data_IF_229083475389
#
_entry.id   IF_229083475389
#
_cell.length_a   1.000
_cell.length_b   1.000
_cell.length_c   1.000
_cell.angle_alpha   90.00
_cell.angle_beta   90.00
_cell.angle_gamma   90.00
#
_symmetry.space_group_name_H-M   'P 1'
#
loop_
_entity.id
_entity.type
_entity.pdbx_description
1 polymer ?
#
# COMPACT_ATOMS: atom_id res chain seq x y z
N UNK A 1 24.15 -3.80 -8.95
CA UNK A 1 22.69 -3.36 -8.71
C UNK A 1 21.89 -3.98 -7.50
N UNK A 2 21.26 -3.13 -6.79
CA UNK A 2 20.12 -3.74 -5.49
C UNK A 2 19.03 -4.14 -6.27
N UNK A 3 18.09 -4.69 -6.47
CA UNK A 3 17.05 -5.14 -6.99
C UNK A 3 16.29 -4.87 -5.47
N UNK A 4 15.76 -3.51 -5.87
CA UNK A 4 14.80 -3.52 -4.71
C UNK A 4 13.03 -3.47 -5.58
N UNK A 5 12.36 -3.99 -4.46
CA UNK A 5 10.60 -4.17 -5.29
C UNK A 5 9.77 -2.88 -4.54
N UNK A 6 9.25 -2.32 -5.39
CA UNK A 6 8.34 -1.82 -5.14
C UNK A 6 7.27 -2.04 -5.52
N UNK A 7 6.09 -1.34 -4.34
CA UNK A 7 4.81 -1.90 -4.42
C UNK A 7 4.03 -0.50 -4.40
N UNK A 8 2.90 -0.12 -4.98
CA UNK A 8 2.31 0.73 -5.10
C UNK A 8 0.95 0.23 -4.60
N UNK A 9 0.21 0.96 -3.97
CA UNK A 9 -1.50 0.87 -4.01
C UNK A 9 -2.20 1.78 -4.91
N UNK A 10 -3.02 1.31 -5.98
CA UNK A 10 -3.40 2.40 -7.13
C UNK A 10 -4.37 2.56 -6.50
N UNK A 11 -5.23 2.03 -5.20
CA UNK A 11 -6.38 2.46 -4.50
C UNK A 11 -5.86 3.57 -3.25
N UNK A 12 -5.01 3.79 -3.44
CA UNK A 12 -4.69 5.29 -2.30
C UNK A 12 -3.36 5.97 -2.99
N UNK A 13 -3.66 7.16 -3.64
CA UNK A 13 -2.42 7.73 -4.48
C UNK A 13 -1.84 8.28 -3.61
N UNK A 14 -0.60 7.91 -3.95
CA UNK A 14 0.87 8.08 -2.42
C UNK A 14 1.00 7.37 -2.39
N UNK A 15 0.55 6.34 -1.94
CA UNK A 15 1.11 4.76 -0.85
C UNK A 15 1.58 3.84 -1.81
N UNK A 16 3.27 4.19 -1.38
CA UNK A 16 3.92 3.30 -2.16
C UNK A 16 5.18 2.67 -0.82
N UNK A 17 5.12 1.39 -1.01
CA UNK A 17 6.84 1.06 -0.39
C UNK A 17 7.60 0.37 -1.14
N UNK A 18 8.28 0.82 -0.42
CA UNK A 18 9.87 -0.46 -1.36
C UNK A 18 10.25 -1.12 0.32
N UNK A 19 10.91 -2.48 -0.80
CA UNK A 19 11.70 -3.60 0.52
C UNK A 19 12.73 -4.42 -1.01
N UNK A 20 13.52 -4.92 -0.48
CA UNK A 20 14.65 -5.89 -0.82
C UNK A 20 14.32 -7.09 -1.66
N UNK A 21 12.79 -7.30 -0.81
CA UNK A 21 12.21 -8.81 -1.76
C UNK A 21 10.59 -8.76 -1.68
N UNK A 22 9.86 -9.41 -2.47
CA UNK A 22 8.16 -9.47 -2.21
C UNK A 22 7.66 -9.58 -1.46
N UNK A 23 8.15 -10.08 0.03
CA UNK A 23 7.77 -10.68 0.66
C UNK A 23 7.78 -9.44 1.78
N UNK A 24 8.68 -8.94 1.87
CA UNK A 24 9.48 -7.20 2.70
C UNK A 24 8.63 -6.07 1.96
N UNK A 25 8.37 -5.92 0.59
CA UNK A 25 7.30 -4.79 -0.45
C UNK A 25 5.79 -5.25 0.58
N UNK A 26 5.29 -6.47 0.58
CA UNK A 26 4.09 -6.36 0.93
C UNK A 26 4.19 -6.45 2.51
N UNK A 27 4.93 -6.65 2.90
CA UNK A 27 5.10 -6.11 4.77
C UNK A 27 4.88 -5.19 4.93
N UNK A 28 5.31 -4.25 4.50
CA UNK A 28 5.84 -2.54 4.35
C UNK A 28 4.34 -1.58 3.82
N UNK A 29 3.90 -2.29 2.82
CA UNK A 29 3.11 -1.79 2.17
C UNK A 29 1.98 -1.99 2.40
N UNK A 30 1.56 -3.31 3.44
CA UNK A 30 0.41 -3.37 4.49
C UNK A 30 0.16 -2.16 5.48
N UNK A 31 1.74 -2.67 5.91
CA UNK A 31 1.59 -1.28 7.27
C UNK A 31 1.63 0.33 7.05
N UNK A 32 2.10 0.13 5.55
CA UNK A 32 1.68 2.24 5.09
C UNK A 32 0.15 2.18 5.13
N UNK A 33 -0.43 1.14 4.38
CA UNK A 33 -1.69 1.57 4.03
C UNK A 33 -2.46 1.23 5.27
N UNK A 34 -2.25 0.70 6.46
CA UNK A 34 -2.92 0.80 7.53
C UNK A 34 -2.73 2.21 8.00
N UNK A 35 -1.62 2.37 8.33
CA UNK A 35 -1.61 4.04 8.66
C UNK A 35 -2.27 5.31 8.00
N UNK A 36 -1.69 4.98 6.87
CA UNK A 36 -2.20 5.82 5.88
C UNK A 36 -3.94 5.82 6.10
N UNK A 37 -4.75 4.92 5.80
CA UNK A 37 -6.02 5.07 6.29
C UNK A 37 -6.81 5.18 7.57
N UNK A 38 -5.94 5.09 9.07
CA UNK A 38 -6.07 6.18 10.06
C UNK A 38 -5.93 7.25 9.86
N UNK A 39 -4.84 7.46 9.31
CA UNK A 39 -4.66 8.92 9.35
C UNK A 39 -5.87 9.50 8.48
N UNK A 40 -5.99 8.82 7.36
CA UNK A 40 -7.16 9.22 6.43
C UNK A 40 -8.94 9.08 6.94
N UNK A 41 -8.60 8.95 8.55
CA UNK A 41 -10.06 8.55 9.20
C UNK A 41 -9.80 10.26 10.16
N UNK A 42 -9.03 10.22 10.91
CA UNK A 42 -8.22 11.54 11.42
C UNK A 42 -8.50 12.57 10.92
N UNK A 43 -8.28 12.66 9.82
CA UNK A 43 -8.06 13.86 8.31
C UNK A 43 -10.06 13.79 8.38
N UNK A 44 -10.52 13.11 8.29
CA UNK A 44 -11.97 13.04 7.91
C UNK A 44 -11.89 13.20 6.39
N UNK A 45 -10.54 12.72 5.52
CA UNK A 45 -10.46 12.15 4.04
C UNK A 45 -11.60 10.43 3.66
N UNK A 46 -11.83 11.03 2.74
CA UNK A 46 -12.82 9.90 2.09
C UNK A 46 -11.99 8.81 1.73
N UNK A 47 -12.32 8.04 2.76
CA UNK A 47 -10.82 6.71 2.32
C UNK A 47 -12.08 5.79 1.00
N UNK A 48 -11.12 5.26 -0.43
CA UNK A 48 -11.75 4.76 -1.07
C UNK A 48 -11.95 3.55 -0.67
N UNK A 49 -12.93 2.62 -0.85
CA UNK A 49 -13.38 1.17 -0.44
C UNK A 49 -12.27 0.51 -1.29
N UNK A 50 -11.32 -0.42 -0.77
CA UNK A 50 -10.22 -0.82 -1.13
C UNK A 50 -11.24 -2.35 -1.80
N UNK A 51 -11.28 -2.09 -3.25
CA UNK A 51 -11.54 -2.85 -4.82
C UNK A 51 -10.80 -4.13 -4.19
N UNK A 52 -10.96 -5.18 -3.00
CA UNK A 52 -10.39 -6.38 -3.03
C UNK A 52 -10.77 -7.26 -4.37
N UNK A 53 -10.04 -6.85 -5.60
CA UNK A 53 -10.09 -7.37 -6.46
C UNK A 53 -8.54 -7.98 -6.45
N UNK A 54 -8.41 -9.67 -6.02
CA UNK A 54 -7.81 -10.49 -6.47
C UNK A 54 -8.17 -10.95 -7.56
N UNK A 55 -7.87 -9.73 -8.49
CA UNK A 55 -8.15 -10.54 -10.19
C UNK A 55 -6.44 -10.12 -10.71
N UNK A 56 -5.39 -11.08 -9.81
CA UNK A 56 -4.17 -11.63 -11.02
C UNK A 56 -4.44 -13.26 -10.89
N UNK A 57 -5.28 -13.35 -11.70
CA UNK A 57 -5.01 -14.87 -12.24
C UNK A 57 -4.29 -15.13 -13.42
#
# INVERSE_FOLDING_TARGET
EDKAYIAEAPELPGCMADGSSYKEVLENITKVIEEWIETAKELGRKIPEPKGRLIYA
#
